data_IF_787510269484
#
_entry.id   IF_787510269484
#
_cell.length_a   1.000
_cell.length_b   1.000
_cell.length_c   1.000
_cell.angle_alpha   90.00
_cell.angle_beta   90.00
_cell.angle_gamma   90.00
#
_symmetry.space_group_name_H-M   'P 1'
#
loop_
_entity.id
_entity.type
_entity.pdbx_description
1 polymer ?
#
# COMPACT_ATOMS: atom_id res chain seq x y z
N UNK A 1 -8.76 22.13 -16.32
CA UNK A 1 -7.75 20.83 -15.83
C UNK A 1 -8.36 19.93 -15.82
N UNK A 2 -7.90 18.97 -16.60
CA UNK A 2 -7.99 17.63 -16.98
C UNK A 2 -7.80 16.48 -16.26
N UNK A 3 -8.36 15.74 -15.67
CA UNK A 3 -8.42 14.67 -14.49
C UNK A 3 -8.19 13.67 -15.80
N UNK A 4 -7.07 13.57 -15.77
CA UNK A 4 -6.80 11.71 -16.44
C UNK A 4 -7.99 10.89 -15.26
N UNK A 5 -8.61 10.58 -15.75
CA UNK A 5 -9.83 9.81 -14.68
C UNK A 5 -9.35 8.45 -14.56
N UNK A 6 -8.40 8.22 -13.90
CA UNK A 6 -7.87 6.83 -13.18
C UNK A 6 -8.59 7.08 -12.13
N UNK A 7 -9.21 6.41 -11.40
CA UNK A 7 -9.30 5.85 -9.73
C UNK A 7 -8.77 4.81 -9.64
N UNK A 8 -8.18 4.69 -8.22
CA UNK A 8 -7.65 4.48 -7.16
C UNK A 8 -8.56 4.13 -6.05
N UNK A 9 -8.48 2.98 -5.68
CA UNK A 9 -9.10 2.37 -4.24
C UNK A 9 -8.35 1.75 -3.36
N UNK A 10 -8.77 1.64 -2.23
CA UNK A 10 -7.67 0.59 -1.60
C UNK A 10 -8.61 0.28 -0.20
N UNK A 11 -8.36 -1.03 0.39
CA UNK A 11 -9.14 -1.57 1.94
C UNK A 11 -8.57 -2.69 1.63
N UNK A 12 -9.14 -3.84 2.16
CA UNK A 12 -9.35 -4.84 2.44
C UNK A 12 -10.10 -6.37 1.74
N UNK A 13 -9.48 -7.72 1.72
CA UNK A 13 -10.51 -8.56 1.12
C UNK A 13 -10.05 -9.80 2.10
N UNK A 14 -10.99 -10.65 2.16
CA UNK A 14 -10.51 -12.23 2.51
C UNK A 14 -10.28 -13.19 1.90
N UNK A 15 -9.18 -13.15 0.89
CA UNK A 15 -9.50 -13.95 -0.23
C UNK A 15 -8.12 -15.35 0.51
N UNK A 16 -7.08 -14.77 1.37
CA UNK A 16 -6.86 -15.80 2.30
C UNK A 16 -7.07 -16.11 3.40
N UNK A 17 -8.06 -15.77 4.03
CA UNK A 17 -8.38 -16.45 5.55
C UNK A 17 -7.78 -15.71 6.41
N UNK A 18 -7.16 -14.01 5.96
CA UNK A 18 -6.93 -13.02 6.81
C UNK A 18 -7.32 -11.78 5.98
N UNK A 19 -7.36 -10.86 6.78
CA UNK A 19 -7.21 -9.98 5.94
C UNK A 19 -6.18 -9.22 4.83
N UNK A 20 -6.51 -9.13 4.06
CA UNK A 20 -5.53 -8.59 2.64
C UNK A 20 -5.22 -6.74 2.18
N UNK A 21 -4.38 -6.53 2.07
CA UNK A 21 -4.38 -5.22 1.41
C UNK A 21 -4.17 -5.51 -0.22
N UNK A 22 -5.34 -4.36 -0.04
CA UNK A 22 -6.02 -4.01 -1.66
C UNK A 22 -5.58 -2.90 -2.52
N UNK A 23 -5.25 -3.00 -3.47
CA UNK A 23 -5.57 -1.72 -4.29
C UNK A 23 -5.96 -2.35 -5.56
N UNK A 24 -6.96 -1.22 -5.53
CA UNK A 24 -7.76 -1.36 -7.28
C UNK A 24 -7.48 -0.16 -8.19
N UNK A 25 -7.06 -0.30 -9.82
CA UNK A 25 -7.33 0.51 -10.27
C UNK A 25 -8.10 0.25 -11.49
N UNK A 26 -9.26 1.36 -11.73
CA UNK A 26 -9.88 1.46 -13.10
C UNK A 26 -9.89 2.99 -13.75
N UNK A 27 -10.00 2.97 -14.88
CA UNK A 27 -10.44 3.90 -16.08
C UNK A 27 -11.42 4.78 -15.30
N UNK A 28 -11.35 6.00 -16.29
CA UNK A 28 -12.71 6.92 -16.12
C UNK A 28 -13.93 6.44 -16.20
N UNK A 29 -14.36 5.44 -16.76
CA UNK A 29 -15.65 4.67 -16.66
C UNK A 29 -15.78 4.08 -15.82
N UNK A 30 -15.20 3.74 -14.79
CA UNK A 30 -15.01 2.67 -13.62
C UNK A 30 -14.80 1.64 -14.30
N UNK A 31 -14.34 1.25 -15.48
CA UNK A 31 -14.03 -0.58 -15.75
C UNK A 31 -12.62 -0.99 -14.82
N UNK A 32 -12.56 -2.08 -14.47
CA UNK A 32 -11.60 -2.74 -13.56
C UNK A 32 -10.40 -2.44 -14.70
N UNK A 33 -9.21 -1.84 -14.87
CA UNK A 33 -8.14 -2.08 -15.35
C UNK A 33 -7.14 -3.30 -14.63
N UNK A 34 -6.43 -3.09 -13.52
CA UNK A 34 -6.23 -3.92 -12.46
C UNK A 34 -6.70 -4.29 -11.64
N UNK A 35 -6.37 -5.08 -10.85
CA UNK A 35 -6.15 -4.72 -9.07
C UNK A 35 -4.83 -6.08 -8.18
N UNK A 36 -4.29 -5.44 -7.40
CA UNK A 36 -3.32 -6.24 -6.74
C UNK A 36 -3.82 -6.85 -5.66
N UNK A 37 -3.40 -7.33 -5.00
CA UNK A 37 -3.60 -8.06 -3.64
C UNK A 37 -2.02 -7.93 -2.60
N UNK A 38 -1.92 -7.33 -1.73
CA UNK A 38 -0.60 -7.64 -1.04
C UNK A 38 -0.80 -8.74 0.25
N UNK A 39 -0.14 -9.36 0.11
CA UNK A 39 -0.22 -10.47 0.97
C UNK A 39 1.38 -10.89 1.88
N UNK A 40 1.70 -10.38 3.22
CA UNK A 40 2.82 -11.03 3.85
C UNK A 40 2.50 -12.07 4.71
N UNK A 41 3.40 -12.51 5.84
CA UNK A 41 3.29 -13.57 6.97
C UNK A 41 3.22 -12.96 8.30
N UNK A 42 1.82 -12.26 8.04
CA UNK A 42 1.12 -11.24 9.20
C UNK A 42 0.22 -12.29 9.43
N UNK A 43 -0.63 -11.60 10.54
CA UNK A 43 -1.83 -12.13 10.83
C UNK A 43 -3.62 -11.53 9.74
N UNK A 44 -3.05 -10.34 9.99
CA UNK A 44 -3.84 -9.35 9.24
C UNK A 44 -3.18 -7.78 8.65
N UNK A 45 -3.62 -7.45 6.79
CA UNK A 45 -3.14 -6.09 6.51
C UNK A 45 -4.05 -5.56 6.22
N UNK A 46 -4.17 -4.35 6.83
CA UNK A 46 -5.77 -3.37 6.59
C UNK A 46 -5.20 -2.19 5.20
N UNK A 47 -5.46 -1.75 4.84
CA UNK A 47 -5.40 -0.79 3.74
C UNK A 47 -6.32 0.37 4.23
N UNK A 48 -6.26 1.75 4.72
CA UNK A 48 -6.85 3.20 5.26
C UNK A 48 -7.27 4.16 3.79
N UNK A 49 -5.65 4.39 3.45
CA UNK A 49 -5.52 5.50 2.08
C UNK A 49 -4.54 5.40 0.94
N UNK A 50 -4.98 5.53 0.12
CA UNK A 50 -4.07 5.32 -1.21
C UNK A 50 -3.58 6.95 -1.84
N UNK A 51 -2.02 7.34 -1.93
CA UNK A 51 -1.65 8.24 -2.53
C UNK A 51 -1.35 8.01 -4.14
N UNK A 52 -1.15 8.99 -4.69
CA UNK A 52 -0.41 8.70 -6.02
C UNK A 52 0.49 9.85 -6.38
N UNK A 53 2.31 9.57 -6.43
CA UNK A 53 2.86 10.86 -6.57
C UNK A 53 3.16 11.26 -8.12
N UNK A 54 3.88 12.30 -8.13
CA UNK A 54 4.14 12.68 -9.80
C UNK A 54 4.81 12.14 -10.85
N UNK A 55 5.80 10.80 -9.98
CA UNK A 55 6.09 9.79 -10.88
C UNK A 55 5.16 8.55 -11.42
N UNK A 56 3.52 9.01 -10.74
CA UNK A 56 2.69 7.74 -10.89
C UNK A 56 2.92 6.63 -10.12
N UNK A 57 3.15 6.79 -9.11
CA UNK A 57 3.66 5.32 -7.95
C UNK A 57 3.02 5.64 -7.26
N UNK A 58 2.23 4.70 -6.68
CA UNK A 58 0.92 4.47 -6.38
C UNK A 58 1.39 3.71 -4.58
N UNK A 59 1.11 4.82 -3.62
CA UNK A 59 1.16 4.51 -2.40
C UNK A 59 -0.42 3.88 -1.42
N UNK A 60 -0.39 2.74 -0.95
CA UNK A 60 -0.91 2.60 -0.14
C UNK A 60 -0.78 2.10 1.35
N UNK A 61 -1.45 2.66 2.09
CA UNK A 61 -1.01 2.69 3.61
C UNK A 61 -2.11 2.03 4.85
N UNK A 62 -1.50 1.65 5.55
CA UNK A 62 -2.50 1.26 6.57
C UNK A 62 -2.11 0.76 7.74
N UNK A 63 -2.58 -0.81 8.52
CA UNK A 63 -1.65 -1.48 9.50
C UNK A 63 -1.95 -3.15 8.72
N UNK A 64 -0.44 -3.75 9.90
CA UNK A 64 -0.58 -4.74 9.97
C UNK A 64 -0.20 -5.21 10.97
N UNK A 65 -0.95 -6.94 11.43
CA UNK A 65 -1.27 -7.28 12.22
C UNK A 65 -0.19 -8.23 12.64
N UNK A 66 1.05 -7.84 13.63
CA UNK A 66 1.77 -9.08 13.59
C UNK A 66 1.61 -9.45 15.12
N UNK A 67 1.15 -10.82 14.98
CA UNK A 67 1.08 -11.67 16.62
C UNK A 67 0.42 -11.05 17.85
N UNK A 68 -0.79 -10.30 17.22
CA UNK A 68 -1.62 -8.63 18.38
C UNK A 68 -1.20 -7.49 18.21
N UNK A 69 0.09 -6.74 17.50
CA UNK A 69 0.46 -6.13 17.49
C UNK A 69 -0.13 -5.27 16.17
N UNK A 70 0.38 -3.75 16.25
CA UNK A 70 -0.54 -3.47 14.77
C UNK A 70 1.00 -2.69 14.41
N UNK A 71 1.51 -2.72 13.41
CA UNK A 71 2.20 -1.83 13.10
C UNK A 71 1.42 -1.28 11.80
N UNK A 72 2.09 0.41 11.78
CA UNK A 72 2.02 1.11 10.78
C UNK A 72 2.71 0.11 9.37
N UNK A 73 2.00 0.95 8.08
CA UNK A 73 3.13 0.28 7.04
C UNK A 73 2.74 0.84 5.46
N UNK A 74 3.36 0.77 4.80
CA UNK A 74 3.16 1.11 3.15
C UNK A 74 3.38 -0.04 2.30
N UNK A 75 2.49 -0.16 1.17
CA UNK A 75 3.07 -0.55 -0.29
C UNK A 75 3.15 0.34 -1.09
N UNK A 76 4.51 0.27 -1.89
CA UNK A 76 4.14 0.83 -3.16
C UNK A 76 4.48 0.23 -4.63
N UNK A 77 3.90 0.64 -5.50
CA UNK A 77 3.52 0.04 -6.71
C UNK A 77 4.16 1.06 -7.68
N UNK A 78 4.61 0.53 -8.79
CA UNK A 78 4.36 1.76 -9.94
C UNK A 78 2.69 1.77 -10.32
N UNK A 79 2.72 2.86 -11.81
CA UNK A 79 1.73 2.66 -12.37
C UNK A 79 0.88 1.77 -13.20
N UNK A 80 1.46 1.15 -13.78
CA UNK A 80 0.79 -0.76 -14.13
C UNK A 80 0.73 -1.18 -12.95
N UNK A 81 0.94 -1.40 -12.08
CA UNK A 81 0.66 -2.45 -10.53
C UNK A 81 1.56 -3.17 -10.42
N UNK A 82 3.06 -2.90 -10.75
CA UNK A 82 4.42 -3.62 -10.29
C UNK A 82 5.07 -3.21 -8.75
N UNK A 83 5.02 -4.26 -7.88
CA UNK A 83 5.56 -3.61 -6.66
C UNK A 83 7.41 -2.83 -6.46
N UNK A 84 7.02 -2.33 -6.09
CA UNK A 84 8.67 -1.56 -6.06
C UNK A 84 9.31 -1.47 -4.42
N UNK A 85 8.08 -1.00 -3.39
CA UNK A 85 8.81 -1.37 -1.81
C UNK A 85 7.53 -1.44 -1.04
N UNK A 86 7.74 -1.99 0.44
CA UNK A 86 7.00 -2.04 1.24
C UNK A 86 7.77 -1.32 2.76
N UNK A 87 7.24 -1.24 3.27
CA UNK A 87 8.28 -0.69 4.58
C UNK A 87 6.88 -1.09 5.91
N UNK A 88 7.33 -1.33 6.84
CA UNK A 88 6.47 -1.41 8.23
C UNK A 88 7.28 -0.65 9.37
N UNK A 89 6.49 -0.22 10.74
CA UNK A 89 6.92 0.11 11.80
C UNK A 89 5.95 -0.12 13.17
N UNK A 90 6.77 -0.99 13.63
CA UNK A 90 5.91 -1.73 14.94
C UNK A 90 6.81 -1.54 16.23
N UNK A 91 5.87 -1.74 17.45
CA UNK A 91 6.53 -1.74 18.68
C UNK A 91 7.49 -2.98 18.96
N UNK A 92 7.59 -3.97 18.39
CA UNK A 92 8.88 -5.04 18.47
C UNK A 92 9.62 -5.05 17.74
N UNK A 93 9.97 -3.81 16.54
CA UNK A 93 10.94 -3.51 16.10
C UNK A 93 10.79 -2.51 14.74
N UNK A 94 11.93 -1.36 14.56
CA UNK A 94 13.13 -1.54 14.89
C UNK A 94 13.94 -2.73 13.77
N UNK A 95 13.17 -3.38 13.33
CA UNK A 95 13.86 -4.04 12.60
C UNK A 95 14.72 -2.61 11.42
N UNK A 96 16.23 -2.21 11.73
CA UNK A 96 16.71 -1.63 10.67
C UNK A 96 16.05 -1.80 9.31
N UNK A 97 15.59 -0.99 8.30
CA UNK A 97 15.87 -0.56 7.36
C UNK A 97 15.69 0.89 7.30
N UNK A 98 16.22 1.63 7.67
CA UNK A 98 16.75 3.58 7.74
C UNK A 98 15.63 3.88 8.78
N UNK A 99 15.85 3.78 10.12
CA UNK A 99 15.68 5.04 10.78
C UNK A 99 16.65 6.34 10.29
N UNK A 100 15.71 7.46 9.95
CA UNK A 100 16.12 8.60 9.68
C UNK A 100 17.07 8.92 8.01
N UNK A 101 16.22 8.68 7.13
CA UNK A 101 16.90 9.29 5.74
C UNK A 101 15.59 9.72 5.28
N UNK A 102 15.35 11.33 6.01
CA UNK A 102 14.70 12.21 5.25
C UNK A 102 15.93 13.12 4.05
N UNK A 103 15.38 12.51 3.50
CA UNK A 103 16.63 13.29 1.94
C UNK A 103 16.23 14.69 1.49
N UNK A 104 16.29 15.65 2.69
CA UNK A 104 16.33 16.85 2.25
C UNK A 104 18.06 16.98 1.75
N UNK A 105 17.82 16.74 0.55
CA UNK A 105 19.41 17.61 -0.17
C UNK A 105 19.17 18.93 0.31
N UNK A 106 19.92 19.43 1.52
CA UNK A 106 21.06 20.89 1.54
C UNK A 106 22.11 20.61 0.48
#
# INVERSE_FOLDING_TARGET
MAFSGEVYATGHTRAHGSDDMVLFKSDSSCNQVWNRTYVDSVSSEIAYDAFVDHNSDIYICGKLLFSSQNDFGYIKYNSAGTLLSNAHWGVEGLTRHKLWDFGLSV
#
